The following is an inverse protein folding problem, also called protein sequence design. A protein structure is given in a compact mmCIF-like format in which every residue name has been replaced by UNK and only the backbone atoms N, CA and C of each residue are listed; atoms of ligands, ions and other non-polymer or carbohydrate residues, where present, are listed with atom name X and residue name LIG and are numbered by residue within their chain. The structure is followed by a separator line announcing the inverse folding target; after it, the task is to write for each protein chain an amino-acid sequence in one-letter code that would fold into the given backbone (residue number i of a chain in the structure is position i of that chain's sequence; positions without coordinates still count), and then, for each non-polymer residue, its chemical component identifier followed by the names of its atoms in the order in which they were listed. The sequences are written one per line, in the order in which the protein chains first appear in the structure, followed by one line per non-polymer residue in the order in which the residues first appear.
data_IF_893395038348
#
_entry.id   IF_893395038348
#
_cell.length_a   1.000
_cell.length_b   1.000
_cell.length_c   1.000
_cell.angle_alpha   90.00
_cell.angle_beta   90.00
_cell.angle_gamma   90.00
#
_symmetry.space_group_name_H-M   'P 1'
#
loop_
_entity.id
_entity.type
_entity.pdbx_description
1 polymer ?
#
# COMPACT_ATOMS: atom_id res chain seq x y z
N UNK A 1 1.63 13.07 17.51
CA UNK A 1 0.36 13.56 16.82
C UNK A 1 -0.83 14.84 16.93
N UNK A 2 -1.08 15.88 16.12
CA UNK A 2 -2.05 16.65 16.45
C UNK A 2 -3.11 16.46 16.86
N UNK A 3 -3.64 17.61 17.83
CA UNK A 3 -5.36 17.70 18.42
C UNK A 3 -6.13 16.95 17.30
N UNK A 4 -6.05 17.00 16.32
CA UNK A 4 -6.58 16.53 15.44
C UNK A 4 -6.57 15.09 14.35
N UNK A 5 -6.00 14.32 14.67
CA UNK A 5 -5.91 12.85 13.61
C UNK A 5 -6.81 11.80 14.43
N UNK A 6 -7.54 11.10 13.36
CA UNK A 6 -8.52 9.90 13.45
C UNK A 6 -7.82 9.25 13.74
N UNK A 7 -8.23 7.87 14.40
CA UNK A 7 -7.56 6.35 14.52
C UNK A 7 -9.06 5.89 14.30
N UNK A 8 -8.80 4.64 12.97
CA UNK A 8 -9.98 3.59 12.59
C UNK A 8 -9.48 2.39 12.75
N UNK A 9 -10.88 1.60 13.67
CA UNK A 9 -10.27 0.32 13.66
C UNK A 9 -10.89 -0.86 13.08
N UNK A 10 -9.79 -1.50 12.31
CA UNK A 10 -10.49 -2.14 11.18
C UNK A 10 -11.59 -1.74 10.24
N UNK A 11 -11.10 -0.23 9.56
CA UNK A 11 -11.52 0.84 8.40
C UNK A 11 -11.64 -0.56 7.05
N UNK A 12 -12.05 0.13 5.94
CA UNK A 12 -12.12 -0.40 5.06
C UNK A 12 -11.59 0.35 3.97
N UNK A 13 -10.75 -0.15 3.50
CA UNK A 13 -9.53 0.81 2.11
C UNK A 13 -9.90 0.14 1.04
N UNK A 14 -10.21 0.80 -0.23
CA UNK A 14 -10.66 0.43 -1.65
C UNK A 14 -10.01 1.43 -2.33
N UNK A 15 -9.39 0.50 -3.55
CA UNK A 15 -9.25 1.31 -4.62
C UNK A 15 -9.25 0.67 -6.02
N UNK A 16 -9.83 0.91 -6.80
CA UNK A 16 -10.10 0.84 -8.30
C UNK A 16 -9.26 2.01 -9.34
N UNK A 17 -8.78 1.03 -10.24
CA UNK A 17 -7.99 1.51 -11.44
C UNK A 17 -7.77 0.22 -12.64
N UNK A 18 -6.84 1.01 -13.62
CA UNK A 18 -6.70 0.10 -14.83
C UNK A 18 -5.18 0.43 -15.01
N UNK A 19 -4.93 -0.84 -15.51
CA UNK A 19 -3.69 -1.08 -15.78
C UNK A 19 -3.15 -2.23 -17.02
N UNK A 20 -2.79 -1.81 -18.16
CA UNK A 20 -2.95 -2.47 -19.16
C UNK A 20 -4.07 -2.65 -20.02
N UNK A 21 -3.76 -3.41 -20.97
CA UNK A 21 -5.16 -3.97 -21.90
C UNK A 21 -4.90 -5.78 -22.41
N UNK A 22 -5.88 -6.25 -22.84
CA UNK A 22 -5.77 -7.66 -23.13
C UNK A 22 -6.83 -7.80 -24.35
N UNK A 23 -6.64 -8.85 -25.43
CA UNK A 23 -7.26 -9.07 -26.53
C UNK A 23 -7.74 -10.11 -25.79
N UNK A 24 -9.37 -9.79 -25.72
CA UNK A 24 -10.19 -11.20 -25.58
C UNK A 24 -10.65 -12.50 -26.51
N UNK A 25 -9.87 -13.27 -25.99
CA UNK A 25 -9.36 -14.98 -26.92
C UNK A 25 -10.58 -15.71 -26.74
N UNK A 26 -11.57 -15.61 -26.40
CA UNK A 26 -12.75 -16.55 -26.45
C UNK A 26 -14.10 -15.86 -26.44
N UNK A 27 -15.45 -16.56 -26.99
CA UNK A 27 -16.84 -16.03 -26.88
C UNK A 27 -17.18 -14.86 -28.02
N UNK A 28 -18.20 -14.13 -27.80
CA UNK A 28 -19.28 -13.70 -28.60
C UNK A 28 -18.06 -12.32 -29.15
N UNK A 29 -17.42 -11.17 -27.98
CA UNK A 29 -16.21 -10.37 -27.74
C UNK A 29 -15.18 -10.74 -28.52
N UNK A 30 -14.65 -11.77 -29.35
CA UNK A 30 -13.29 -12.45 -29.27
C UNK A 30 -12.59 -11.19 -30.19
N UNK A 31 -11.64 -10.69 -30.33
CA UNK A 31 -10.35 -10.08 -30.91
C UNK A 31 -10.52 -9.09 -30.57
N UNK A 32 -11.69 -8.19 -29.53
CA UNK A 32 -11.90 -6.99 -28.76
C UNK A 32 -10.57 -6.67 -27.79
N UNK A 33 -10.22 -5.78 -28.39
CA UNK A 33 -9.34 -5.39 -27.05
C UNK A 33 -9.74 -4.41 -25.72
N UNK A 34 -9.81 -4.85 -24.61
CA UNK A 34 -10.47 -4.87 -23.17
C UNK A 34 -9.28 -4.13 -22.49
N UNK A 35 -9.72 -3.13 -21.33
CA UNK A 35 -8.87 -2.96 -20.63
C UNK A 35 -9.01 -3.56 -19.39
N UNK A 36 -7.81 -4.12 -18.61
CA UNK A 36 -7.12 -5.34 -17.59
C UNK A 36 -7.69 -4.22 -16.48
N UNK A 37 -8.53 -4.47 -15.34
CA UNK A 37 -9.48 -3.91 -14.20
C UNK A 37 -8.66 -4.45 -13.10
N UNK A 38 -7.94 -3.63 -12.21
CA UNK A 38 -8.14 -3.98 -10.98
C UNK A 38 -9.09 -3.41 -9.82
N UNK A 39 -9.06 -3.83 -8.54
CA UNK A 39 -9.51 -3.39 -7.47
C UNK A 39 -8.85 -3.92 -6.04
N UNK A 40 -8.18 -3.34 -5.02
CA UNK A 40 -7.68 -3.38 -4.06
C UNK A 40 -9.28 -3.58 -2.94
N UNK A 41 -8.88 -4.71 -2.12
CA UNK A 41 -10.33 -5.10 -0.86
C UNK A 41 -9.36 -4.66 0.30
N UNK A 42 -9.26 -3.65 0.84
CA UNK A 42 -7.99 -4.08 2.39
C UNK A 42 -8.84 -3.65 3.59
N UNK A 43 -8.09 -3.97 4.74
CA UNK A 43 -8.55 -4.06 5.89
C UNK A 43 -7.62 -3.77 6.61
N UNK A 44 -6.40 -3.12 6.84
CA UNK A 44 -6.08 -2.29 7.80
C UNK A 44 -6.45 -2.55 9.31
N UNK A 45 -5.46 -3.14 10.20
CA UNK A 45 -6.09 -3.28 11.52
C UNK A 45 -6.32 -1.87 12.44
N UNK A 46 -5.42 -1.17 11.94
CA UNK A 46 -5.68 0.30 12.55
C UNK A 46 -5.18 1.06 11.65
N UNK A 47 -5.40 2.44 11.38
CA UNK A 47 -4.93 3.29 10.21
C UNK A 47 -5.04 4.56 11.27
N UNK A 48 -4.44 5.72 10.74
CA UNK A 48 -5.03 6.98 11.40
C UNK A 48 -4.54 7.90 10.29
N UNK A 49 -5.27 8.61 10.31
CA UNK A 49 -5.46 9.48 9.38
C UNK A 49 -5.69 11.17 9.89
N UNK A 50 -5.43 12.34 9.09
CA UNK A 50 -4.99 13.60 9.09
C UNK A 50 -5.48 14.44 8.54
N UNK A 51 -5.58 16.27 8.59
CA UNK A 51 -6.57 17.04 7.86
C UNK A 51 -5.55 17.41 6.91
N UNK A 52 -4.09 17.20 7.39
CA UNK A 52 -3.04 17.71 6.34
C UNK A 52 -2.26 16.74 6.16
N UNK A 53 -1.44 16.64 4.61
CA UNK A 53 -0.63 15.62 3.92
C UNK A 53 0.91 15.68 4.55
N UNK A 54 0.98 14.29 4.35
CA UNK A 54 2.56 14.34 4.99
C UNK A 54 3.63 15.06 4.12
N UNK A 55 4.87 15.13 4.56
CA UNK A 55 5.60 15.71 3.53
C UNK A 55 6.03 14.84 2.68
N UNK A 56 6.57 15.03 1.12
CA UNK A 56 7.10 14.32 0.61
C UNK A 56 8.86 13.69 0.83
N UNK A 57 9.08 12.46 0.41
CA UNK A 57 10.38 11.90 0.51
C UNK A 57 11.43 12.43 -0.12
N UNK A 58 11.28 12.32 -1.51
CA UNK A 58 11.74 12.98 -2.85
C UNK A 58 10.80 13.78 -3.77
N UNK A 59 11.58 14.24 -4.60
CA UNK A 59 10.82 14.93 -5.39
C UNK A 59 10.13 14.70 -6.59
N UNK A 60 8.89 14.92 -6.99
CA UNK A 60 8.10 14.20 -8.01
C UNK A 60 8.78 14.23 -9.38
N UNK A 61 9.42 14.78 -9.57
CA UNK A 61 10.42 14.28 -10.98
C UNK A 61 11.28 13.81 -10.91
N UNK A 62 11.74 13.22 -9.77
CA UNK A 62 12.66 12.15 -9.52
C UNK A 62 12.57 11.18 -10.56
N UNK A 63 13.93 10.86 -11.27
CA UNK A 63 14.30 9.30 -11.71
C UNK A 63 14.31 8.51 -11.03
N UNK A 64 13.68 6.93 -10.72
CA UNK A 64 13.37 6.23 -9.47
C UNK A 64 14.35 4.94 -10.48
N UNK A 65 14.10 4.73 -11.58
CA UNK A 65 15.32 3.45 -12.24
C UNK A 65 13.92 2.42 -12.80
N UNK A 66 14.41 1.51 -13.12
CA UNK A 66 13.44 0.42 -14.20
C UNK A 66 12.48 -0.02 -12.76
N UNK A 67 10.76 -0.45 -13.13
CA UNK A 67 10.55 -1.31 -12.83
C UNK A 67 10.20 -2.41 -13.29
N UNK A 68 10.19 -3.83 -12.85
CA UNK A 68 9.73 -5.13 -13.20
C UNK A 68 8.89 -5.34 -14.26
N UNK A 69 9.28 -5.94 -15.34
CA UNK A 69 8.26 -6.55 -16.37
C UNK A 69 7.38 -7.69 -16.39
N UNK A 70 6.78 -8.04 -16.58
CA UNK A 70 6.36 -9.51 -16.51
C UNK A 70 5.50 -9.61 -17.71
N UNK A 71 5.88 -10.72 -19.01
CA UNK A 71 5.76 -11.13 -20.10
C UNK A 71 4.41 -12.28 -19.86
N UNK A 72 3.47 -12.25 -18.93
CA UNK A 72 2.46 -13.15 -18.41
C UNK A 72 1.21 -12.75 -18.12
N UNK A 73 0.26 -13.17 -18.29
CA UNK A 73 -0.96 -12.33 -17.82
C UNK A 73 -1.00 -12.80 -16.67
N UNK A 74 -1.58 -11.90 -15.62
CA UNK A 74 -2.04 -12.05 -14.65
C UNK A 74 -2.51 -12.88 -13.62
N UNK A 75 -3.71 -13.60 -14.71
CA UNK A 75 -3.99 -14.98 -14.78
C UNK A 75 -3.44 -16.52 -14.32
N UNK A 76 -1.66 -15.97 -14.60
CA UNK A 76 -0.61 -17.28 -14.26
C UNK A 76 -0.64 -17.18 -12.64
N UNK A 77 -0.26 -16.17 -11.60
CA UNK A 77 -1.13 -15.82 -10.35
C UNK A 77 -2.32 -16.66 -10.00
N UNK A 78 -2.42 -17.07 -8.67
CA UNK A 78 -3.84 -16.68 -8.30
C UNK A 78 -4.69 -15.16 -8.20
N UNK A 79 -4.56 -14.94 -8.90
CA UNK A 79 -5.40 -13.59 -9.73
C UNK A 79 -6.54 -14.05 -10.54
N UNK A 80 -7.75 -14.13 -9.40
CA UNK A 80 -9.19 -13.90 -10.71
C UNK A 80 -9.78 -12.46 -10.79
N UNK A 81 -10.52 -12.83 -11.40
CA UNK A 81 -11.51 -11.79 -12.24
C UNK A 81 -12.66 -12.35 -11.82
N UNK A 82 -13.43 -10.62 -10.96
CA UNK A 82 -14.61 -10.77 -10.58
C UNK A 82 -15.56 -9.62 -11.05
N UNK A 83 -16.58 -9.54 -10.93
CA UNK A 83 -17.25 -8.42 -11.40
C UNK A 83 -18.60 -8.28 -9.79
N UNK A 84 -18.08 -7.02 -9.26
CA UNK A 84 -19.11 -6.38 -8.08
C UNK A 84 -18.90 -4.96 -8.56
N UNK A 85 -19.52 -4.11 -7.50
CA UNK A 85 -19.35 -2.62 -7.60
C UNK A 85 -17.88 -2.13 -7.16
N UNK A 86 -17.48 -1.45 -8.18
CA UNK A 86 -16.29 -0.80 -7.99
C UNK A 86 -16.64 0.40 -6.85
N UNK A 87 -15.18 0.02 -5.83
CA UNK A 87 -14.75 1.23 -4.81
C UNK A 87 -13.42 1.95 -4.34
N UNK A 88 -13.86 3.30 -4.42
CA UNK A 88 -12.56 4.01 -3.65
C UNK A 88 -12.91 4.58 -2.39
N UNK A 89 -12.12 4.19 -1.26
CA UNK A 89 -12.77 4.87 0.14
C UNK A 89 -11.31 4.32 0.90
N UNK A 90 -11.23 5.64 1.68
CA UNK A 90 -10.00 5.65 2.19
C UNK A 90 -10.34 5.06 3.68
N UNK A 91 -11.80 4.99 3.81
CA UNK A 91 -11.66 4.46 5.71
C UNK A 91 -12.60 5.57 6.26
N UNK A 92 -13.43 6.60 5.47
CA UNK A 92 -14.16 7.77 5.72
C UNK A 92 -14.80 8.27 3.95
N UNK A 93 -15.88 8.90 4.32
CA UNK A 93 -16.53 9.41 3.18
C UNK A 93 -15.66 10.92 2.73
N UNK A 94 -15.99 11.38 1.80
CA UNK A 94 -15.14 12.33 0.97
C UNK A 94 -15.53 14.29 1.80
N UNK A 95 -16.41 13.77 2.59
CA UNK A 95 -16.16 15.71 2.87
C UNK A 95 -16.07 15.34 4.65
N UNK A 96 -15.28 14.31 4.95
CA UNK A 96 -14.71 14.20 6.33
C UNK A 96 -13.20 14.70 5.97
N UNK A 97 -12.65 16.02 7.21
CA UNK A 97 -11.68 17.01 6.97
C UNK A 97 -10.47 15.98 7.12
N UNK A 98 -10.35 14.49 7.92
CA UNK A 98 -9.24 14.13 7.63
C UNK A 98 -8.98 13.14 6.48
N UNK A 99 -8.88 13.94 5.34
CA UNK A 99 -8.95 12.88 4.16
C UNK A 99 -7.53 12.80 3.86
N UNK A 100 -6.40 12.78 4.54
CA UNK A 100 -5.25 12.19 4.46
C UNK A 100 -4.59 11.21 5.20
N UNK A 101 -3.98 10.05 4.83
CA UNK A 101 -3.83 9.19 5.88
C UNK A 101 -2.27 9.25 6.44
N UNK A 102 -1.69 8.90 7.31
CA UNK A 102 -0.35 9.15 8.51
C UNK A 102 -0.07 7.92 7.81
N UNK A 103 -0.57 6.81 8.90
CA UNK A 103 -0.11 5.48 8.99
C UNK A 103 -0.79 4.52 9.08
N UNK A 104 -0.79 3.26 8.39
CA UNK A 104 -1.28 2.41 8.43
C UNK A 104 -1.01 0.69 9.54
N UNK A 105 -1.61 0.07 9.58
CA UNK A 105 -1.17 -1.06 10.75
C UNK A 105 -1.45 -2.08 10.21
N UNK A 106 -1.09 -3.17 9.46
CA UNK A 106 -1.15 -4.50 9.31
C UNK A 106 -1.23 -5.14 10.22
N UNK A 107 -1.83 -6.42 10.38
CA UNK A 107 -1.46 -7.46 11.52
C UNK A 107 -1.75 -8.62 10.35
N UNK A 108 -0.85 -9.44 9.95
CA UNK A 108 -0.29 -10.74 9.08
C UNK A 108 -1.36 -11.75 9.90
N UNK A 109 -2.34 -12.53 8.72
CA UNK A 109 -3.39 -13.68 9.46
C UNK A 109 -2.41 -15.11 9.68
N UNK A 110 -3.04 -16.03 10.61
CA UNK A 110 -2.61 -16.57 10.96
C UNK A 110 -2.08 -17.83 9.64
N UNK A 111 -2.78 -17.93 8.85
CA UNK A 111 -2.82 -18.74 7.56
C UNK A 111 -1.08 -18.10 6.83
N UNK A 112 -1.21 -16.85 7.18
CA UNK A 112 0.28 -16.90 6.35
C UNK A 112 1.51 -16.38 7.33
N UNK A 113 1.63 -16.98 8.60
CA UNK A 113 2.51 -16.78 9.69
C UNK A 113 4.01 -17.57 9.13
N UNK A 114 4.82 -16.79 9.61
CA UNK A 114 6.40 -17.45 9.48
C UNK A 114 6.60 -19.12 9.71
N UNK A 115 5.91 -19.32 10.29
CA UNK A 115 6.31 -21.00 10.92
C UNK A 115 5.99 -21.65 10.14
N UNK A 116 4.71 -21.42 8.92
CA UNK A 116 4.39 -21.90 8.02
C UNK A 116 5.22 -21.70 6.93
N UNK A 117 5.61 -20.60 6.48
CA UNK A 117 6.57 -20.63 5.45
C UNK A 117 7.98 -21.20 5.49
N UNK A 118 8.25 -21.39 6.99
CA UNK A 118 9.36 -22.26 7.67
C UNK A 118 9.22 -23.72 7.10
N UNK A 119 8.13 -24.16 7.77
CA UNK A 119 7.26 -25.91 7.29
C UNK A 119 7.30 -26.14 6.47
N UNK A 120 7.26 -25.04 5.03
CA UNK A 120 7.01 -25.63 3.62
C UNK A 120 8.34 -25.41 3.01
N UNK A 121 9.05 -24.93 3.34
CA UNK A 121 10.84 -24.81 2.74
C UNK A 121 10.58 -23.53 1.76
N UNK A 122 9.95 -22.31 2.60
CA UNK A 122 9.60 -21.12 1.77
C UNK A 122 9.98 -19.75 2.18
N UNK A 123 10.81 -19.87 2.78
CA UNK A 123 11.88 -19.01 4.16
C UNK A 123 11.85 -17.69 2.85
N UNK A 124 12.42 -17.87 1.18
CA UNK A 124 12.61 -16.78 0.97
C UNK A 124 11.31 -15.70 0.26
N UNK A 125 10.12 -16.12 0.72
CA UNK A 125 8.92 -15.57 0.23
C UNK A 125 8.32 -15.11 1.77
N UNK A 126 9.26 -15.45 2.89
CA UNK A 126 8.63 -14.52 4.39
C UNK A 126 8.80 -12.71 3.76
N UNK A 127 9.70 -12.19 3.39
CA UNK A 127 10.00 -10.63 2.98
C UNK A 127 8.97 -10.53 1.97
N UNK A 128 8.89 -11.08 1.00
CA UNK A 128 7.99 -11.43 -0.43
C UNK A 128 6.53 -10.92 0.36
N UNK A 129 5.67 -11.31 1.39
CA UNK A 129 4.67 -11.15 2.09
C UNK A 129 4.77 -9.87 2.65
N UNK A 130 5.75 -9.58 3.41
CA UNK A 130 5.24 -8.14 4.05
C UNK A 130 5.62 -7.22 3.21
N UNK A 131 6.60 -6.92 1.46
CA UNK A 131 6.34 -5.80 0.65
C UNK A 131 5.53 -6.25 0.14
N UNK A 132 4.99 -7.41 -0.42
CA UNK A 132 3.71 -6.98 -1.12
C UNK A 132 2.23 -6.21 -0.41
N UNK A 133 2.12 -6.73 0.90
CA UNK A 133 1.22 -6.33 1.90
C UNK A 133 1.92 -4.82 1.53
N UNK A 134 2.76 -4.35 1.87
CA UNK A 134 2.94 -2.60 2.30
C UNK A 134 2.91 -2.17 0.91
N UNK A 135 3.66 -2.42 -0.23
CA UNK A 135 3.03 -1.93 -1.64
C UNK A 135 1.92 -2.01 -1.47
N UNK A 136 0.86 -3.03 -1.87
CA UNK A 136 -0.82 -2.95 -2.16
C UNK A 136 -1.60 -2.02 -1.05
N UNK A 137 -1.25 -1.99 -0.38
CA UNK A 137 -1.92 -1.51 1.09
C UNK A 137 -1.71 0.19 1.15
N UNK A 138 -0.59 0.63 0.65
CA UNK A 138 -0.04 1.69 0.29
C UNK A 138 -0.50 2.52 -0.91
N UNK A 139 -0.56 1.89 -1.67
CA UNK A 139 -0.77 2.42 -3.18
C UNK A 139 -1.99 2.52 -3.31
N UNK A 140 -2.85 1.64 -2.91
CA UNK A 140 -4.30 1.62 -2.69
C UNK A 140 -4.75 2.75 -1.93
N UNK A 141 -4.47 2.94 -1.04
CA UNK A 141 -4.47 4.13 0.30
C UNK A 141 -3.98 5.51 -0.23
N UNK A 142 -2.84 5.51 -0.66
CA UNK A 142 -2.23 7.02 -1.31
C UNK A 142 -3.37 7.28 -2.79
N UNK A 143 -3.39 6.55 -3.62
CA UNK A 143 -4.00 6.51 -4.47
C UNK A 143 -5.62 7.06 -4.45
N UNK A 144 -6.85 6.53 -3.52
CA UNK A 144 -7.57 6.89 -3.21
C UNK A 144 -7.67 8.12 -2.13
N UNK A 145 -6.87 8.33 -2.14
CA UNK A 145 -6.22 10.05 -1.12
C UNK A 145 -6.63 10.66 -2.56
N UNK A 146 -5.69 10.25 -3.59
CA UNK A 146 -5.60 11.64 -4.83
C UNK A 146 -6.55 11.62 -5.37
N UNK A 147 -7.44 10.65 -5.56
CA UNK A 147 -8.99 10.42 -6.37
C UNK A 147 -9.87 11.17 -5.45
N UNK A 148 -9.67 11.53 -4.32
CA UNK A 148 -10.60 12.39 -3.57
C UNK A 148 -10.76 13.28 -3.13
N UNK A 149 -8.95 14.16 -4.07
CA UNK A 149 -8.79 15.57 -4.42
C UNK A 149 -9.22 15.79 -5.68
N UNK A 150 -9.85 15.06 -6.70
CA UNK A 150 -10.19 14.94 -7.91
C UNK A 150 -8.95 14.40 -8.97
N UNK A 151 -7.86 14.28 -8.64
CA UNK A 151 -6.78 13.26 -9.89
C UNK A 151 -7.27 12.00 -9.68
N UNK A 152 -7.03 11.88 -10.86
CA UNK A 152 -7.11 10.52 -11.80
C UNK A 152 -6.37 10.53 -13.06
N UNK A 153 -6.17 8.95 -13.72
CA UNK A 153 -5.44 8.54 -15.01
C UNK A 153 -5.23 10.08 -15.66
N UNK A 154 -6.41 10.74 -15.70
CA UNK A 154 -5.90 11.52 -17.16
C UNK A 154 -5.84 13.43 -16.63
N UNK A 155 -5.62 13.16 -14.93
CA UNK A 155 -5.80 14.83 -14.64
C UNK A 155 -4.59 13.83 -13.31
N UNK A 156 -3.28 13.89 -13.88
CA UNK A 156 -2.52 13.17 -13.02
C UNK A 156 -2.27 14.00 -11.71
N UNK A 157 -1.72 13.43 -10.35
CA UNK A 157 -1.61 14.39 -9.49
C UNK A 157 -0.05 15.29 -9.81
N UNK A 158 -0.64 16.42 -9.33
CA UNK A 158 0.86 17.86 -8.97
C UNK A 158 1.27 17.75 -7.57
N UNK A 159 1.10 17.31 -7.24
CA UNK A 159 1.91 17.23 -5.34
C UNK A 159 1.57 15.64 -5.61
N UNK A 160 3.16 14.75 -4.63
CA UNK A 160 3.12 13.90 -4.46
C UNK A 160 2.17 13.23 -3.53
N UNK A 161 1.80 12.01 -2.86
CA UNK A 161 1.19 11.53 -1.83
C UNK A 161 1.90 10.72 -0.90
N UNK A 162 2.08 11.00 0.07
CA UNK A 162 2.75 10.30 1.01
C UNK A 162 2.24 10.08 2.35
N UNK A 163 2.31 8.35 2.30
CA UNK A 163 1.58 7.64 3.72
C UNK A 163 2.55 6.41 3.82
N UNK A 164 2.51 6.22 5.45
CA UNK A 164 3.40 5.06 5.95
C UNK A 164 2.21 3.61 6.35
N UNK A 165 3.14 2.55 6.30
CA UNK A 165 2.58 1.36 6.89
C UNK A 165 3.51 0.75 7.70
N UNK A 166 3.29 0.30 8.79
CA UNK A 166 3.63 -0.94 9.81
C UNK A 166 2.96 -2.43 9.60
N UNK A 167 4.00 -3.68 9.22
CA UNK A 167 3.29 -4.71 8.78
C UNK A 167 3.94 -5.60 9.87
N UNK A 168 3.40 -6.45 10.65
CA UNK A 168 3.60 -7.10 11.72
C UNK A 168 2.96 -8.47 11.55
N UNK A 169 3.62 -9.32 12.04
CA UNK A 169 2.91 -11.25 12.55
C UNK A 169 2.40 -11.25 14.15
N UNK A 170 2.64 -10.14 14.49
CA UNK A 170 2.45 -9.85 15.80
C UNK A 170 4.17 -9.81 17.07
N UNK A 171 5.15 -10.57 16.19
CA UNK A 171 6.22 -10.69 16.64
C UNK A 171 7.18 -9.75 15.74
N UNK A 172 7.31 -10.02 14.59
CA UNK A 172 8.45 -9.29 13.62
C UNK A 172 7.27 -8.09 13.13
N UNK A 173 8.26 -6.79 12.43
CA UNK A 173 7.92 -5.66 11.94
C UNK A 173 8.80 -5.61 10.78
N UNK A 174 8.08 -5.05 9.70
CA UNK A 174 8.35 -4.27 9.05
C UNK A 174 8.01 -2.69 8.77
N UNK A 175 8.58 -1.79 8.20
CA UNK A 175 8.27 -0.70 7.93
C UNK A 175 8.26 -0.31 6.44
N UNK A 176 7.41 0.14 6.46
CA UNK A 176 7.19 1.20 4.80
C UNK A 176 6.47 2.38 4.43
N UNK A 177 7.19 2.91 3.48
CA UNK A 177 7.18 4.50 3.33
C UNK A 177 7.00 4.57 1.45
N UNK A 178 5.61 4.89 1.34
CA UNK A 178 5.53 5.22 -0.06
C UNK A 178 5.13 6.31 -0.56
N UNK A 179 5.14 6.77 -1.82
CA UNK A 179 5.26 8.15 -2.14
C UNK A 179 4.33 7.45 -3.58
N UNK A 180 3.38 8.33 -3.77
CA UNK A 180 2.66 7.99 -4.85
C UNK A 180 2.89 9.40 -5.71
N UNK A 181 3.53 9.00 -7.03
CA UNK A 181 4.02 10.40 -8.02
C UNK A 181 3.25 10.13 -9.47
N UNK A 182 2.30 9.17 -9.59
CA UNK A 182 1.48 9.06 -10.37
C UNK A 182 -0.02 8.41 -10.51
N UNK A 183 -0.84 8.39 -10.90
CA UNK A 183 -1.77 8.03 -11.24
C UNK A 183 -2.45 7.72 -12.91
N UNK A 184 -1.36 7.73 -13.44
CA UNK A 184 -1.85 7.54 -14.91
C UNK A 184 -1.27 6.56 -15.61
N UNK A 185 -1.97 4.86 -14.91
CA UNK A 185 -1.84 3.64 -15.56
C UNK A 185 -2.01 2.89 -16.74
N UNK A 186 -3.02 4.04 -17.27
CA UNK A 186 -3.76 3.24 -18.64
C UNK A 186 -2.62 3.04 -19.67
N UNK A 187 -2.44 2.22 -20.39
CA UNK A 187 -2.28 2.48 -21.77
C UNK A 187 -1.70 3.86 -22.30
N UNK A 188 -2.46 4.83 -22.68
CA UNK A 188 -2.52 5.99 -22.91
C UNK A 188 -1.59 6.53 -22.02
N UNK A 189 -2.33 6.88 -21.06
CA UNK A 189 -1.62 8.13 -20.27
C UNK A 189 -0.20 7.34 -19.98
N UNK A 190 0.76 5.96 -19.53
CA UNK A 190 1.61 5.61 -19.37
C UNK A 190 3.04 5.84 -20.59
N UNK A 191 2.03 6.18 -21.69
CA UNK A 191 3.47 5.90 -22.86
C UNK A 191 4.62 7.49 -22.84
N UNK A 192 4.08 8.67 -22.30
CA UNK A 192 4.72 9.60 -22.14
C UNK A 192 5.28 10.04 -20.79
N UNK A 193 4.33 9.21 -19.55
CA UNK A 193 4.68 9.64 -18.07
C UNK A 193 6.11 9.34 -18.18
N UNK A 194 7.16 9.44 -17.57
CA UNK A 194 8.35 9.23 -16.85
C UNK A 194 8.31 9.17 -15.42
N UNK A 195 7.12 9.62 -14.96
CA UNK A 195 7.04 9.44 -13.53
C UNK A 195 6.80 7.75 -12.94
N UNK A 196 7.08 7.73 -11.79
CA UNK A 196 7.25 6.25 -11.02
C UNK A 196 6.81 5.93 -9.93
N UNK A 197 6.17 5.61 -9.33
CA UNK A 197 6.13 5.68 -7.97
C UNK A 197 6.54 4.75 -7.20
N UNK A 198 6.94 5.13 -5.58
CA UNK A 198 7.76 4.57 -5.36
C UNK A 198 7.87 4.08 -3.63
N UNK A 199 8.29 2.65 -3.10
CA UNK A 199 8.15 2.47 -1.52
C UNK A 199 9.26 2.06 -1.48
N UNK A 200 10.02 2.42 -0.05
CA UNK A 200 10.57 2.15 0.76
C UNK A 200 9.87 0.84 1.67
N UNK A 201 10.92 0.04 2.22
CA UNK A 201 10.63 -0.80 2.86
C UNK A 201 11.96 -1.49 3.57
N UNK A 202 11.89 -1.77 4.71
CA UNK A 202 12.98 -2.45 5.36
C UNK A 202 12.31 -4.02 5.63
N UNK A 203 13.57 -5.03 5.79
CA UNK A 203 13.55 -6.40 6.22
C UNK A 203 12.80 -6.73 7.77
N UNK A 204 12.11 -8.02 7.97
CA UNK A 204 11.09 -7.73 9.02
C UNK A 204 12.48 -7.85 10.32
N UNK A 205 11.84 -6.81 11.21
CA UNK A 205 12.94 -7.51 12.70
C UNK A 205 12.10 -7.67 13.94
N UNK A 206 12.55 -8.92 14.27
CA UNK A 206 11.93 -9.08 15.87
C UNK A 206 11.94 -8.14 16.51
N UNK A 207 10.63 -7.68 17.13
CA UNK A 207 10.01 -6.77 18.92
C UNK A 207 10.90 -7.51 19.76
N UNK A 208 11.21 -8.51 20.23
CA UNK A 208 11.13 -9.73 20.97
C UNK A 208 11.72 -11.05 20.61
N UNK A 209 12.76 -11.48 21.31
CA UNK A 209 13.05 -12.62 21.28
C UNK A 209 12.08 -13.68 21.95
N UNK A 210 11.76 -14.07 23.34
CA UNK A 210 10.79 -14.96 24.15
C UNK A 210 9.98 -13.86 25.20
N UNK A 211 8.81 -14.60 25.35
CA UNK A 211 8.08 -14.26 26.38
C UNK A 211 7.91 -15.30 27.22
N UNK A 212 8.35 -15.33 29.01
CA UNK A 212 8.45 -16.49 29.48
C UNK A 212 8.58 -15.95 31.11
N UNK A 213 7.76 -17.06 31.79
CA UNK A 213 7.73 -16.03 33.17
C UNK A 213 6.96 -14.79 33.73
N UNK A 214 6.01 -14.03 32.76
CA UNK A 214 5.92 -12.75 32.54
C UNK A 214 6.74 -12.00 32.23
N UNK A 215 7.87 -12.38 31.73
CA UNK A 215 9.47 -11.05 31.27
C UNK A 215 9.82 -11.45 29.69
N UNK A 216 9.62 -10.20 29.31
CA UNK A 216 9.76 -9.93 27.76
C UNK A 216 11.92 -10.12 27.88
N UNK A 217 12.04 -11.32 27.11
CA UNK A 217 13.48 -11.64 26.98
C UNK A 217 14.07 -11.08 25.53
N UNK A 218 15.27 -10.05 25.09
CA UNK A 218 15.62 -9.77 23.84
C UNK A 218 14.70 -8.78 22.98
N UNK A 219 14.35 -7.57 23.82
CA UNK A 219 13.45 -6.70 23.49
C UNK A 219 14.40 -5.83 22.73
N UNK A 220 14.22 -5.44 21.42
CA UNK A 220 14.73 -4.49 20.37
C UNK A 220 14.11 -3.18 20.51
N UNK A 221 14.99 -2.42 21.01
CA UNK A 221 14.56 -1.10 20.96
C UNK A 221 14.42 -0.42 19.56
N UNK A 222 15.46 -0.89 18.95
CA UNK A 222 15.66 -0.07 17.48
C UNK A 222 14.26 -0.10 16.50
N UNK A 223 13.42 -1.30 16.93
CA UNK A 223 12.18 -1.44 16.32
C UNK A 223 11.13 -0.69 16.87
N UNK A 224 11.18 -0.66 18.26
CA UNK A 224 10.36 0.60 19.00
C UNK A 224 10.51 2.02 18.46
N UNK A 225 11.94 2.41 17.97
CA UNK A 225 12.40 4.10 18.08
C UNK A 225 12.32 3.89 16.58
N UNK A 226 11.93 2.95 16.18
CA UNK A 226 11.58 2.89 14.19
C UNK A 226 10.20 3.31 14.89
N UNK A 227 9.17 2.57 15.25
CA UNK A 227 7.46 3.03 15.38
C UNK A 227 7.53 4.23 15.94
N UNK A 228 7.99 4.66 16.69
CA UNK A 228 8.03 6.12 17.54
C UNK A 228 8.18 6.90 16.57
N UNK A 229 9.52 6.85 15.33
CA UNK A 229 9.81 7.95 14.61
C UNK A 229 8.53 7.90 13.73
N UNK A 230 7.99 7.05 13.23
CA UNK A 230 6.50 6.53 11.94
C UNK A 230 5.57 7.66 12.81
N UNK A 231 4.89 7.79 14.23
CA UNK A 231 4.35 8.23 14.64
C UNK A 231 4.83 9.62 14.86
N UNK A 232 6.09 10.36 15.39
CA UNK A 232 6.42 11.57 15.09
C UNK A 232 6.22 12.29 13.82
N UNK A 233 5.99 11.56 12.53
CA UNK A 233 6.50 12.18 11.37
C UNK A 233 5.00 13.29 11.21
N UNK A 234 5.48 14.04 11.06
CA UNK A 234 4.39 15.50 11.16
C UNK A 234 4.05 16.46 9.76
N UNK A 235 3.00 16.97 8.96
CA UNK A 235 2.68 17.53 7.74
C UNK A 235 3.93 18.40 8.22
N UNK A 236 4.26 19.10 7.48
CA UNK A 236 5.19 20.45 7.03
C UNK A 236 4.08 21.83 7.55
N UNK A 237 4.65 22.33 8.75
CA UNK A 237 3.65 23.90 9.03
C UNK A 237 3.61 24.80 7.82
N UNK A 238 2.61 25.22 7.20
CA UNK A 238 2.49 26.39 5.96
C UNK A 238 3.45 27.55 6.83
#
# INVERSE_FOLDING_TARGET
LSLSSVSDLKPEVNYYWHHGEEVVVHGHRKGRVDPVRFQIDDNPHLQIRVPKQLPQIVPLESDLGDVPVIDHKPSKLPLFKKQYENKVFIGSKVADPCCYGHTQFHLIPDKLKRERFLRANLEDQIEVLYRANGIASLFAWTAAQAMYQGFWSEADVTRPFVSQAVVTDGKYFAFFCYQLNTLALTVETTKNNPRKNICWGTDSKPLYDVVEDGSVKGFNDEVLIQLVRFLLNRPKEL
#
